data_IF_361209743100
#
_entry.id   IF_361209743100
#
_cell.length_a   1.000
_cell.length_b   1.000
_cell.length_c   1.000
_cell.angle_alpha   90.00
_cell.angle_beta   90.00
_cell.angle_gamma   90.00
#
_symmetry.space_group_name_H-M   'P 1'
#
loop_
_entity.id
_entity.type
_entity.pdbx_description
1 polymer ?
#
# COMPACT_ATOMS: atom_id res chain seq x y z
N UNK A 1 -5.84 35.59 -9.68
CA UNK A 1 -5.73 35.37 -8.49
C UNK A 1 -5.51 34.13 -7.94
N UNK A 2 -4.05 33.65 -7.84
CA UNK A 2 -3.83 32.35 -7.65
C UNK A 2 -3.70 31.60 -6.19
N UNK A 3 -5.02 30.73 -6.52
CA UNK A 3 -5.47 29.87 -5.02
C UNK A 3 -4.34 29.24 -4.33
N UNK A 4 -4.19 29.48 -3.03
CA UNK A 4 -2.93 29.43 -2.53
C UNK A 4 -2.70 27.79 -2.52
N UNK A 5 -1.90 27.32 -2.72
CA UNK A 5 -1.92 25.37 -2.95
C UNK A 5 -1.73 25.57 -1.34
N UNK A 6 -2.72 23.98 -1.02
CA UNK A 6 -2.70 24.12 0.59
C UNK A 6 -1.24 22.97 1.02
N UNK A 7 -0.28 23.35 1.96
CA UNK A 7 0.21 22.18 2.36
C UNK A 7 0.40 21.02 2.43
N UNK A 8 -1.06 20.59 2.66
CA UNK A 8 -1.78 19.40 3.08
C UNK A 8 -2.28 18.59 2.13
N UNK A 9 -1.75 18.81 0.84
CA UNK A 9 -2.51 17.88 -0.36
C UNK A 9 -2.24 16.75 -0.10
N UNK A 10 -2.41 15.41 0.32
CA UNK A 10 -2.35 14.46 0.27
C UNK A 10 -1.24 13.51 -0.70
N UNK A 11 -1.27 14.00 -2.36
CA UNK A 11 -0.63 13.55 -3.57
C UNK A 11 0.55 14.45 -3.65
N UNK A 12 1.10 15.10 -2.51
CA UNK A 12 2.76 15.32 -3.11
C UNK A 12 3.51 14.65 -2.45
N UNK A 13 3.10 13.64 -1.38
CA UNK A 13 3.53 13.06 -0.69
C UNK A 13 3.57 11.38 -1.27
N UNK A 14 2.88 10.80 -1.85
CA UNK A 14 2.39 9.80 -2.78
C UNK A 14 3.83 9.32 -3.14
N UNK A 15 4.69 8.21 -3.11
CA UNK A 15 5.24 7.21 -3.75
C UNK A 15 4.88 6.53 -5.26
N UNK A 16 4.95 7.36 -6.41
CA UNK A 16 4.95 6.88 -7.93
C UNK A 16 5.43 5.19 -7.42
N UNK A 17 4.74 4.18 -7.79
CA UNK A 17 5.11 3.10 -7.37
C UNK A 17 6.12 2.64 -8.40
N UNK A 18 5.60 2.71 -9.61
CA UNK A 18 6.73 2.20 -10.64
C UNK A 18 7.90 2.99 -10.72
N UNK A 19 7.82 4.22 -10.59
CA UNK A 19 9.15 5.21 -10.40
C UNK A 19 10.01 4.27 -9.22
N UNK A 20 9.48 4.17 -8.41
CA UNK A 20 9.70 3.86 -7.11
C UNK A 20 10.71 2.13 -7.10
N UNK A 21 10.01 1.74 -7.82
CA UNK A 21 10.02 0.34 -7.52
C UNK A 21 11.36 -0.17 -8.63
N UNK A 22 11.45 0.54 -9.68
CA UNK A 22 12.30 0.06 -10.73
C UNK A 22 13.43 0.64 -10.34
N UNK A 23 13.94 1.89 -9.67
CA UNK A 23 14.80 2.57 -8.40
C UNK A 23 15.39 1.59 -7.47
N UNK A 24 14.54 1.15 -6.50
CA UNK A 24 15.07 0.11 -5.15
C UNK A 24 15.36 -1.04 -5.99
N UNK A 25 14.49 -1.89 -7.08
CA UNK A 25 15.02 -3.17 -7.64
C UNK A 25 16.59 -2.55 -8.12
N UNK A 26 16.80 -1.66 -8.78
CA UNK A 26 18.03 -1.16 -9.26
C UNK A 26 19.06 -1.51 -8.67
N UNK A 27 19.29 -0.90 -7.00
CA UNK A 27 19.86 -0.23 -6.01
C UNK A 27 19.58 -1.57 -5.27
N UNK A 28 19.19 -2.50 -4.63
CA UNK A 28 18.71 -3.05 -3.57
C UNK A 28 18.17 -4.40 -4.07
N UNK A 29 18.03 -4.88 -5.31
CA UNK A 29 17.37 -6.04 -5.69
C UNK A 29 15.95 -6.31 -5.53
N UNK A 30 16.13 -7.54 -5.30
CA UNK A 30 14.39 -8.46 -5.42
C UNK A 30 14.63 -9.54 -3.90
N UNK A 31 13.88 -9.82 -3.25
CA UNK A 31 14.01 -10.71 -2.21
C UNK A 31 12.55 -11.70 -2.96
N UNK A 32 12.98 -12.67 -2.53
CA UNK A 32 11.47 -13.84 -2.48
C UNK A 32 11.20 -14.31 -0.92
N UNK A 33 9.60 -14.30 -0.74
CA UNK A 33 8.82 -14.83 0.36
C UNK A 33 7.92 -15.53 0.07
N UNK A 34 7.46 -16.03 0.90
CA UNK A 34 6.65 -17.21 0.95
C UNK A 34 5.90 -16.95 2.57
N UNK A 35 4.49 -16.44 2.41
CA UNK A 35 3.45 -16.14 3.19
C UNK A 35 2.44 -16.46 2.62
N UNK A 36 1.15 -17.12 3.87
CA UNK A 36 0.18 -17.64 3.90
C UNK A 36 -0.73 -16.32 4.87
N UNK A 37 -2.12 -16.42 4.40
CA UNK A 37 -3.17 -15.35 4.82
C UNK A 37 -4.62 -16.16 5.06
N UNK A 38 -5.01 -15.17 6.13
CA UNK A 38 -6.72 -16.02 6.50
C UNK A 38 -7.27 -14.97 5.84
N UNK A 39 -8.51 -15.35 5.41
CA UNK A 39 -9.35 -14.50 4.77
C UNK A 39 -10.32 -15.43 5.64
N UNK A 40 -11.62 -14.37 6.42
CA UNK A 40 -12.54 -14.98 6.88
C UNK A 40 -13.56 -15.46 6.48
N UNK A 41 -13.84 -15.15 4.63
CA UNK A 41 -14.87 -15.55 3.61
C UNK A 41 -14.11 -16.85 3.10
N UNK A 42 -13.20 -17.13 2.77
CA UNK A 42 -12.64 -17.73 1.89
C UNK A 42 -11.68 -19.00 2.27
N UNK A 43 -11.40 -18.90 3.74
CA UNK A 43 -10.44 -19.68 4.12
C UNK A 43 -8.73 -19.30 4.13
N UNK A 44 -7.79 -20.44 3.87
CA UNK A 44 -6.45 -19.83 3.64
C UNK A 44 -6.09 -19.90 2.45
N UNK A 45 -5.11 -18.55 1.74
CA UNK A 45 -4.49 -18.28 0.74
C UNK A 45 -2.94 -18.07 0.99
N UNK A 46 -2.48 -18.14 -0.05
CA UNK A 46 -1.31 -17.98 0.11
C UNK A 46 0.02 -18.14 -1.27
N UNK A 47 1.01 -17.63 -1.17
CA UNK A 47 1.78 -18.02 -2.09
C UNK A 47 3.27 -17.89 -1.80
N UNK A 48 4.19 -17.81 -3.11
CA UNK A 48 6.19 -17.61 -3.13
C UNK A 48 5.39 -16.53 -4.20
N UNK A 49 5.78 -14.85 -3.60
CA UNK A 49 6.06 -14.06 -4.09
C UNK A 49 7.61 -13.55 -4.65
N UNK A 50 7.70 -12.63 -5.45
CA UNK A 50 9.15 -12.17 -5.28
C UNK A 50 8.95 -10.58 -5.76
N UNK A 51 9.45 -10.18 -5.08
CA UNK A 51 9.48 -8.48 -5.03
C UNK A 51 10.46 -7.55 -4.16
N UNK A 52 10.29 -6.16 -3.88
CA UNK A 52 11.55 -5.51 -3.21
C UNK A 52 10.86 -4.84 -1.84
N UNK A 53 11.94 -4.82 -1.05
CA UNK A 53 10.83 -4.79 0.26
C UNK A 53 10.71 -3.42 0.57
N UNK A 54 9.57 -3.05 1.15
CA UNK A 54 8.78 -2.04 1.21
C UNK A 54 9.34 -0.92 1.74
N UNK A 55 10.40 -1.54 3.40
CA UNK A 55 11.61 -0.53 3.78
C UNK A 55 12.57 0.65 3.01
N UNK A 56 12.58 -0.22 1.63
CA UNK A 56 13.60 0.65 0.45
C UNK A 56 12.81 1.18 0.00
N UNK A 57 11.35 1.37 -0.04
CA UNK A 57 10.66 2.29 -0.98
C UNK A 57 10.44 3.43 -0.09
N UNK A 58 10.31 2.95 1.54
CA UNK A 58 9.98 4.09 2.49
C UNK A 58 11.24 4.54 2.93
N UNK A 59 12.19 4.58 2.47
CA UNK A 59 13.43 5.59 2.67
C UNK A 59 13.72 7.11 2.66
N UNK A 60 12.73 7.40 1.95
CA UNK A 60 12.33 8.94 2.20
C UNK A 60 11.25 9.71 2.62
N UNK A 61 10.49 8.49 3.75
CA UNK A 61 8.71 8.54 4.01
C UNK A 61 9.49 9.45 5.23
N UNK A 62 8.03 10.58 5.79
CA UNK A 62 8.12 11.88 6.70
C UNK A 62 8.94 10.46 8.16
N UNK A 63 9.72 11.22 9.25
CA UNK A 63 10.05 10.71 10.60
C UNK A 63 8.82 10.56 11.33
N UNK A 64 7.38 11.21 10.82
CA UNK A 64 6.07 11.13 11.85
C UNK A 64 5.55 10.47 11.16
N UNK A 65 5.75 9.19 10.28
CA UNK A 65 4.84 8.66 9.85
C UNK A 65 4.80 7.50 10.37
N UNK A 66 3.38 6.93 10.57
CA UNK A 66 3.14 6.01 11.72
C UNK A 66 2.25 4.85 10.73
N UNK A 67 1.72 5.37 9.96
CA UNK A 67 1.08 4.09 9.00
C UNK A 67 1.42 4.80 7.30
N UNK A 68 1.46 3.69 6.35
CA UNK A 68 1.21 3.34 5.48
C UNK A 68 0.14 2.81 4.39
N UNK A 69 -0.16 3.84 3.72
CA UNK A 69 -1.67 3.35 3.01
C UNK A 69 -1.28 3.07 1.39
N UNK A 70 -2.02 1.67 1.40
CA UNK A 70 -2.17 1.01 0.46
C UNK A 70 -2.83 0.97 -0.54
N UNK A 71 -2.73 1.76 -2.16
CA UNK A 71 -3.56 2.11 -2.88
C UNK A 71 -3.67 1.51 -4.22
N UNK A 72 -4.63 0.68 -4.14
CA UNK A 72 -5.39 -0.09 -5.14
C UNK A 72 -5.89 0.51 -6.71
N UNK A 73 -5.34 0.25 -7.77
CA UNK A 73 -5.76 1.37 -9.05
C UNK A 73 -7.45 0.33 -9.21
N UNK A 74 -8.02 -0.03 -8.14
CA UNK A 74 -9.83 -0.19 -8.50
C UNK A 74 -10.25 0.64 -7.20
N UNK A 75 -9.50 1.59 -6.84
CA UNK A 75 -9.69 3.00 -5.50
C UNK A 75 -9.44 1.79 -4.17
N UNK A 76 -9.51 0.80 -3.99
CA UNK A 76 -9.62 -0.32 -2.59
C UNK A 76 -8.28 0.96 -2.08
N UNK A 77 -8.32 0.84 -0.82
CA UNK A 77 -7.12 0.85 0.11
C UNK A 77 -6.95 0.58 1.50
N UNK A 78 -6.15 0.47 1.63
CA UNK A 78 -5.89 -0.31 3.41
C UNK A 78 -4.57 0.64 3.81
N UNK A 79 -4.85 1.19 5.12
CA UNK A 79 -3.84 1.53 5.98
C UNK A 79 -3.06 0.59 6.35
N UNK A 80 -1.46 0.16 6.63
CA UNK A 80 -0.75 -0.40 7.22
C UNK A 80 -0.02 0.26 8.17
N UNK A 81 0.01 -0.73 9.49
CA UNK A 81 0.71 -0.09 10.54
C UNK A 81 2.52 0.24 9.74
N UNK A 82 2.96 1.21 10.55
CA UNK A 82 4.83 1.59 10.05
C UNK A 82 5.78 0.01 10.34
N UNK A 83 5.06 -0.51 11.57
CA UNK A 83 5.89 -1.45 12.07
C UNK A 83 5.54 -3.09 11.02
N UNK A 84 4.84 -3.10 10.52
CA UNK A 84 4.41 -4.13 10.18
C UNK A 84 4.65 -4.03 8.71
N UNK A 85 4.23 -2.57 7.96
CA UNK A 85 4.73 -2.16 6.63
C UNK A 85 6.92 -2.60 6.20
N UNK A 86 7.15 -2.31 7.38
CA UNK A 86 8.64 -2.32 7.14
C UNK A 86 9.01 -4.04 6.89
N UNK A 87 8.52 -4.73 7.05
CA UNK A 87 8.82 -6.30 7.06
C UNK A 87 8.17 -6.96 5.71
N UNK A 88 7.45 -6.04 4.74
CA UNK A 88 6.68 -6.60 3.46
C UNK A 88 7.24 -6.31 2.54
N UNK A 89 6.48 -7.16 1.56
CA UNK A 89 7.66 -6.98 0.11
C UNK A 89 6.29 -5.96 -0.85
N UNK A 90 6.24 -5.51 -1.74
CA UNK A 90 5.85 -5.06 -2.76
C UNK A 90 6.20 -5.62 -3.72
N UNK A 91 5.17 -7.02 -3.82
CA UNK A 91 5.51 -8.18 -5.01
C UNK A 91 4.97 -7.35 -6.42
N UNK A 92 6.40 -8.02 -7.37
CA UNK A 92 6.05 -8.10 -8.89
C UNK A 92 5.73 -9.31 -9.96
N UNK A 93 6.17 -10.47 -8.77
CA UNK A 93 6.20 -11.56 -9.75
C UNK A 93 5.33 -12.47 -8.77
N UNK A 94 4.98 -13.90 -8.94
CA UNK A 94 4.40 -14.46 -7.88
C UNK A 94 5.19 -15.73 -8.41
N UNK A 95 5.43 -16.61 -8.35
CA UNK A 95 6.69 -17.72 -8.66
C UNK A 95 5.79 -19.11 -8.69
N UNK A 96 4.80 -19.42 -7.89
CA UNK A 96 4.06 -20.40 -7.64
C UNK A 96 2.83 -20.65 -8.30
N UNK A 97 1.96 -19.25 -9.06
CA UNK A 97 0.77 -19.53 -9.55
C UNK A 97 0.91 -18.47 -10.70
N UNK A 98 -0.12 -18.23 -11.82
CA UNK A 98 -0.15 -16.83 -12.45
C UNK A 98 0.03 -15.03 -11.68
N UNK A 99 0.46 -14.25 -12.50
CA UNK A 99 0.66 -13.18 -12.04
C UNK A 99 -0.25 -12.41 -11.89
N UNK A 100 -1.25 -12.56 -10.95
CA UNK A 100 -2.76 -12.09 -11.07
C UNK A 100 -2.94 -10.93 -9.90
N UNK A 101 -3.36 -9.89 -10.38
CA UNK A 101 -3.13 -8.86 -8.83
C UNK A 101 -1.74 -8.32 -8.62
N UNK A 102 -0.81 -8.12 -9.65
CA UNK A 102 0.24 -7.84 -9.04
C UNK A 102 0.18 -5.68 -9.53
N UNK A 103 1.13 -5.10 -9.20
CA UNK A 103 1.78 -5.26 -8.29
C UNK A 103 0.99 -5.78 -6.91
N UNK A 104 1.34 -6.83 -6.05
CA UNK A 104 0.68 -6.67 -4.64
C UNK A 104 1.14 -6.65 -3.78
N UNK A 105 0.63 -6.30 -2.12
CA UNK A 105 1.32 -5.49 -1.07
C UNK A 105 1.43 -7.11 -0.07
N UNK A 106 2.28 -7.57 0.04
CA UNK A 106 2.50 -9.22 0.80
C UNK A 106 3.57 -9.18 2.12
N UNK A 107 3.26 -9.78 3.24
CA UNK A 107 4.10 -10.17 4.34
C UNK A 107 3.10 -10.50 4.97
N UNK A 108 4.34 -11.28 6.32
CA UNK A 108 3.56 -12.08 7.36
C UNK A 108 3.04 -11.60 7.99
N UNK A 109 3.13 -10.27 8.30
CA UNK A 109 2.45 -9.84 9.60
C UNK A 109 1.41 -8.59 8.88
N UNK A 110 1.26 -8.99 7.79
CA UNK A 110 -0.48 -8.38 7.29
C UNK A 110 -1.69 -9.50 7.11
N UNK A 111 -2.59 -8.69 7.80
CA UNK A 111 -4.36 -9.06 7.20
C UNK A 111 -4.38 -9.26 5.86
N UNK A 112 -5.14 -10.30 5.66
CA UNK A 112 -5.37 -10.47 4.10
C UNK A 112 -6.74 -9.47 3.67
N UNK A 113 -6.68 -8.60 4.08
CA UNK A 113 -7.43 -7.32 4.17
C UNK A 113 -6.25 -6.21 3.29
N UNK A 114 -4.95 -6.48 3.68
CA UNK A 114 -3.77 -5.43 4.23
C UNK A 114 -3.04 -5.69 2.86
N UNK A 115 -3.25 -7.14 2.44
CA UNK A 115 -2.49 -7.84 1.01
C UNK A 115 -3.11 -7.35 -0.39
N UNK A 116 -3.19 -6.26 -0.68
CA UNK A 116 -3.60 -4.87 -1.43
C UNK A 116 -3.05 -5.55 -3.27
N UNK A 117 -3.99 -5.83 -3.72
CA UNK A 117 -3.76 -6.11 -5.24
C UNK A 117 -3.14 -5.09 -5.92
N UNK A 118 -2.94 -5.15 -7.28
CA UNK A 118 -3.25 -3.92 -8.23
C UNK A 118 -2.46 -2.44 -7.75
N UNK A 119 -1.38 -3.30 -6.27
CA UNK A 119 -0.88 -1.50 -5.96
C UNK A 119 -0.52 -0.82 -7.51
N UNK A 120 -1.45 0.96 -7.08
CA UNK A 120 -0.93 1.91 -7.94
C UNK A 120 0.55 2.95 -6.85
N UNK A 121 0.07 3.05 -5.71
CA UNK A 121 0.78 4.05 -4.79
C UNK A 121 0.96 3.91 -3.20
N UNK A 122 1.93 4.44 -2.63
CA UNK A 122 1.81 4.48 -1.43
C UNK A 122 2.26 5.72 -0.89
N UNK A 123 1.19 5.73 -0.42
CA UNK A 123 1.10 7.25 1.07
C UNK A 123 1.52 6.98 2.42
N UNK A 124 2.59 7.29 2.62
CA UNK A 124 2.96 7.84 4.11
C UNK A 124 1.81 8.45 4.78
N UNK A 125 1.93 8.15 5.71
CA UNK A 125 0.23 9.03 6.87
C UNK A 125 0.72 9.11 8.24
N UNK A 126 0.02 10.35 8.80
CA UNK A 126 0.95 10.52 10.06
C UNK A 126 -0.83 10.17 11.06
N UNK A 127 -1.37 9.28 11.41
CA UNK A 127 -2.70 8.79 11.96
C UNK A 127 -2.37 9.21 13.72
N UNK A 128 -3.17 10.27 14.38
CA UNK A 128 -3.14 10.20 15.97
C UNK A 128 -3.32 9.14 16.18
N UNK A 129 -3.17 9.08 18.04
CA UNK A 129 -3.31 7.52 18.73
C UNK A 129 -4.66 6.99 18.30
N UNK A 130 -5.71 7.95 18.68
CA UNK A 130 -7.31 7.61 18.60
C UNK A 130 -7.41 7.73 17.56
N UNK A 131 -6.99 7.55 16.40
CA UNK A 131 -8.10 7.38 15.03
C UNK A 131 -8.14 5.61 14.79
N UNK A 132 -9.57 5.61 14.11
CA UNK A 132 -9.56 3.99 13.88
C UNK A 132 -8.99 4.01 11.97
N UNK A 133 -7.66 2.94 11.40
CA UNK A 133 -7.85 3.16 10.66
C UNK A 133 -8.06 1.87 9.59
N UNK A 134 -9.27 2.23 9.35
CA UNK A 134 -10.07 1.27 8.53
C UNK A 134 -9.61 1.57 7.31
N UNK A 135 -9.95 -0.03 6.46
CA UNK A 135 -10.01 -0.02 5.28
C UNK A 135 -11.11 0.41 4.35
N UNK A 136 -11.08 1.83 3.47
CA UNK A 136 -11.73 2.13 2.40
C UNK A 136 -11.91 1.97 0.81
N UNK A 137 -13.22 1.51 0.31
CA UNK A 137 -13.18 1.90 -0.81
C UNK A 137 -13.60 3.45 -1.47
N UNK A 138 -12.46 4.04 -2.12
CA UNK A 138 -12.45 5.43 -2.80
C UNK A 138 -13.84 5.67 -3.54
N UNK A 139 -14.67 5.54 -3.28
CA UNK A 139 -16.28 5.99 -4.33
C UNK A 139 -15.63 7.10 -4.82
N UNK A 140 -15.92 7.67 -6.27
CA UNK A 140 -15.76 8.22 -6.98
C UNK A 140 -16.82 9.58 -7.01
N UNK A 141 -17.59 9.20 -5.60
CA UNK A 141 -18.89 9.98 -5.40
C UNK A 141 -18.80 10.48 -4.24
N UNK A 142 -18.51 12.02 -4.34
CA UNK A 142 -18.50 12.96 -3.60
C UNK A 142 -20.41 13.39 -4.47
N UNK A 143 -21.49 12.75 -4.02
CA UNK A 143 -22.93 14.04 -4.52
C UNK A 143 -22.70 14.77 -3.05
N UNK A 144 -22.12 16.44 -3.54
CA UNK A 144 -22.69 17.19 -2.16
C UNK A 144 -23.48 17.71 -2.73
N UNK A 145 -23.92 17.57 -1.20
CA UNK A 145 -25.22 18.25 -0.37
C UNK A 145 -25.91 19.35 -1.31
N UNK A 146 -27.45 18.47 -1.05
CA UNK A 146 -28.45 19.48 -1.45
C UNK A 146 -29.58 19.12 -0.10
N UNK A 147 -29.35 20.10 0.77
CA UNK A 147 -30.40 21.09 1.53
C UNK A 147 -31.68 20.80 0.70
N UNK A 148 -32.89 20.16 1.15
CA UNK A 148 -33.89 21.28 0.91
C UNK A 148 -35.33 20.19 2.20
#
# INVERSE_FOLDING_TARGET
MTRPENPNDPKERAIDLLTGLDRVRREHGTVTVSCQFECASDGTFGGRWRGVRLRDLLGSAPPETTHVRAVSTDGYCAPVALADALDTVVAVDRLDAPNEGLPRLVGEGLDSTETVRGLDRLEPVALPPDADPEPTAIDGSDPTDAEE
#
